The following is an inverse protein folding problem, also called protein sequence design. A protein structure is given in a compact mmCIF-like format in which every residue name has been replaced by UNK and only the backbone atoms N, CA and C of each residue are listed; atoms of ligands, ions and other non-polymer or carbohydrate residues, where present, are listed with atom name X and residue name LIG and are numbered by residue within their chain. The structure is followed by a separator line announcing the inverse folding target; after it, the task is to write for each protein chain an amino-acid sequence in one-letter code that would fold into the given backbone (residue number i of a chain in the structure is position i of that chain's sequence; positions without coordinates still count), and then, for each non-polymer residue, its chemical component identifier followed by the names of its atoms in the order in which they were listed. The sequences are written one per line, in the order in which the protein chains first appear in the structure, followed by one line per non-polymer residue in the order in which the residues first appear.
data_IF_733150084514
#
_entry.id   IF_733150084514
#
_cell.length_a   1.000
_cell.length_b   1.000
_cell.length_c   1.000
_cell.angle_alpha   90.00
_cell.angle_beta   90.00
_cell.angle_gamma   90.00
#
_symmetry.space_group_name_H-M   'P 1'
#
loop_
_entity.id
_entity.type
_entity.pdbx_description
1 polymer ?
#
# COMPACT_ATOMS: atom_id res chain seq x y z
N UNK A 1 6.41 -4.68 -9.11
CA UNK A 1 5.95 -5.13 -7.98
C UNK A 1 4.37 -4.20 -8.47
N UNK A 2 3.71 -5.44 -8.38
CA UNK A 2 2.32 -5.07 -8.38
C UNK A 2 1.94 -4.87 -7.49
N UNK A 3 0.34 -3.27 -6.86
CA UNK A 3 -0.26 -3.26 -5.61
C UNK A 3 -1.77 -3.27 -6.54
N UNK A 4 -2.63 -3.79 -4.87
CA UNK A 4 -3.93 -3.80 -5.42
C UNK A 4 -4.19 -3.09 -4.20
N UNK A 5 -4.90 -2.06 -4.25
CA UNK A 5 -4.93 -1.03 -3.41
C UNK A 5 -6.38 -1.40 -3.46
N UNK A 6 -7.44 -1.33 -4.18
CA UNK A 6 -8.72 -1.44 -4.13
C UNK A 6 -9.50 -1.56 -3.06
N UNK A 7 -9.20 -2.24 -2.05
CA UNK A 7 -8.95 -2.59 -0.51
C UNK A 7 -7.91 -2.27 0.31
N UNK A 8 -8.25 -2.19 1.61
CA UNK A 8 -7.15 -1.29 2.77
C UNK A 8 -6.22 -2.65 3.22
N UNK A 9 -5.54 -3.41 2.36
CA UNK A 9 -5.02 -4.89 2.90
C UNK A 9 -4.00 -4.83 3.80
N UNK A 10 -3.16 -3.46 3.38
CA UNK A 10 -1.65 -3.27 3.74
C UNK A 10 -1.21 -2.77 5.47
N UNK A 11 -1.40 -3.63 6.41
CA UNK A 11 -0.87 -3.64 7.77
C UNK A 11 0.41 -2.58 7.95
N UNK A 12 0.60 -1.86 8.93
CA UNK A 12 1.91 -1.20 9.24
C UNK A 12 2.98 -1.67 8.60
N UNK A 13 3.66 -1.01 7.56
CA UNK A 13 5.21 -1.06 7.08
C UNK A 13 4.76 -2.29 6.09
N UNK A 14 3.87 -2.95 5.74
CA UNK A 14 3.62 -3.92 4.53
C UNK A 14 3.50 -3.32 3.45
N UNK A 15 3.05 -1.93 3.26
CA UNK A 15 3.32 -1.53 1.70
C UNK A 15 4.40 -0.74 1.45
N UNK A 16 5.28 -0.59 2.38
CA UNK A 16 6.64 0.05 2.45
C UNK A 16 7.31 -1.04 1.96
N UNK A 17 7.34 -2.18 2.79
CA UNK A 17 8.79 -3.16 2.45
C UNK A 17 8.12 -3.64 0.39
N UNK A 18 6.19 -3.80 0.42
CA UNK A 18 6.00 -4.20 -1.31
C UNK A 18 6.53 -2.90 -1.98
N UNK A 19 7.06 -1.75 -1.74
CA UNK A 19 7.45 -0.10 -2.70
C UNK A 19 8.94 -0.67 -2.99
N UNK A 20 9.29 -0.77 -1.41
CA UNK A 20 10.99 -0.88 -1.88
C UNK A 20 12.12 -2.16 -2.24
N UNK A 21 11.06 -3.11 -2.89
CA UNK A 21 11.47 -4.14 -3.82
C UNK A 21 11.38 -4.05 -5.33
N UNK A 22 11.64 -2.22 -5.86
CA UNK A 22 11.70 -2.34 -6.65
C UNK A 22 13.00 -0.76 -6.74
N UNK A 23 13.67 -1.33 -7.95
CA UNK A 23 14.62 0.03 -7.99
C UNK A 23 14.71 1.10 -8.89
N UNK A 24 13.10 1.12 -9.67
CA UNK A 24 12.47 2.28 -10.12
C UNK A 24 11.21 2.60 -10.04
N UNK A 25 10.59 3.61 -9.55
CA UNK A 25 9.23 4.17 -9.32
C UNK A 25 8.04 3.52 -10.79
N UNK A 26 8.38 3.49 -11.44
CA UNK A 26 8.02 3.28 -12.81
C UNK A 26 7.52 1.65 -13.39
N UNK A 27 7.98 0.97 -12.80
CA UNK A 27 8.23 -0.54 -12.09
C UNK A 27 7.37 -0.98 -11.45
N UNK A 28 6.58 -0.01 -10.67
CA UNK A 28 5.27 -0.14 -9.96
C UNK A 28 4.08 -0.16 -10.98
N UNK A 29 2.94 -1.14 -10.60
CA UNK A 29 1.89 -1.00 -11.17
C UNK A 29 0.61 -1.23 -10.01
N UNK A 30 0.28 -0.19 -10.25
CA UNK A 30 -1.07 0.11 -8.77
C UNK A 30 -2.46 -0.27 -9.36
N UNK A 31 -3.11 -0.96 -8.74
CA UNK A 31 -4.84 -0.89 -9.18
C UNK A 31 -4.88 0.04 -8.09
N UNK A 32 -6.20 0.80 -8.06
CA UNK A 32 -7.08 1.73 -7.30
C UNK A 32 -8.47 1.27 -7.52
N UNK A 33 -9.53 2.33 -6.75
CA UNK A 33 -10.63 2.23 -6.83
C UNK A 33 -11.17 2.76 -8.02
N UNK A 34 -11.97 2.06 -9.30
CA UNK A 34 -12.42 3.00 -10.20
C UNK A 34 -13.42 4.11 -10.48
N UNK A 35 -13.74 4.51 -8.87
CA UNK A 35 -14.37 6.10 -8.40
C UNK A 35 -13.36 6.91 -7.90
N UNK A 36 -11.88 6.52 -7.93
CA UNK A 36 -11.15 7.17 -7.07
C UNK A 36 -11.09 8.43 -8.77
N UNK A 37 -10.61 9.72 -8.03
CA UNK A 37 -10.53 11.02 -8.57
C UNK A 37 -8.99 10.76 -9.75
N UNK A 38 -8.31 10.18 -10.34
CA UNK A 38 -7.25 10.20 -11.16
C UNK A 38 -6.72 11.49 -11.31
N UNK A 39 -7.32 13.07 -10.92
CA UNK A 39 -6.88 14.54 -11.09
C UNK A 39 -6.29 14.59 -10.14
N UNK A 40 -6.47 13.60 -8.76
CA UNK A 40 -5.77 13.96 -7.27
C UNK A 40 -4.35 12.83 -7.47
N UNK A 41 -3.67 13.30 -6.64
CA UNK A 41 -3.01 12.26 -5.99
C UNK A 41 -3.03 11.27 -5.14
N UNK A 42 -2.68 10.12 -5.55
CA UNK A 42 -3.67 8.44 -5.18
C UNK A 42 -2.92 8.29 -3.86
N UNK A 43 -4.27 8.22 -3.24
CA UNK A 43 -3.84 8.39 -1.73
C UNK A 43 -4.75 6.98 -1.36
N UNK A 44 -3.68 5.95 0.24
CA UNK A 44 -4.31 4.74 0.11
C UNK A 44 -4.33 4.76 2.06
N UNK A 45 -5.12 4.36 2.33
CA UNK A 45 -5.35 4.13 3.93
C UNK A 45 -4.24 3.53 4.65
N UNK A 46 -3.42 3.56 5.45
CA UNK A 46 -2.41 3.13 5.77
C UNK A 46 -3.08 2.68 7.37
N UNK A 47 -3.51 0.96 7.45
CA UNK A 47 -4.07 0.23 8.27
C UNK A 47 -2.76 -0.04 9.85
N UNK A 48 -3.12 -0.14 10.86
CA UNK A 48 -2.05 -0.40 11.73
C UNK A 48 -3.13 -1.37 12.36
N UNK A 49 -2.52 -2.41 12.60
CA UNK A 49 -3.19 -3.34 13.46
C UNK A 49 -2.35 -3.91 14.79
N UNK A 50 -2.60 -3.05 15.90
CA UNK A 50 -1.33 -2.81 17.12
C UNK A 50 -1.44 -4.30 18.05
N UNK A 51 -2.21 -5.05 17.76
CA UNK A 51 -2.37 -6.41 17.95
C UNK A 51 -0.94 -7.10 17.42
N UNK A 52 -0.80 -6.77 16.25
CA UNK A 52 0.37 -7.80 15.30
C UNK A 52 1.65 -7.04 16.00
N UNK A 53 1.95 -5.52 16.27
CA UNK A 53 2.74 -4.78 16.63
C UNK A 53 3.30 -5.42 17.89
N UNK A 54 2.07 -6.40 18.86
CA UNK A 54 2.60 -6.63 20.50
C UNK A 54 3.23 -7.86 20.36
N UNK A 55 2.74 -8.94 19.51
CA UNK A 55 3.54 -10.20 18.73
C UNK A 55 5.20 -9.70 18.58
N UNK A 56 5.26 -8.94 18.38
CA UNK A 56 7.19 -8.51 18.17
C UNK A 56 8.05 -7.97 19.68
N UNK A 57 7.09 -7.89 21.03
CA UNK A 57 7.79 -7.58 21.89
C UNK A 57 8.07 -9.03 23.10
#
# INVERSE_FOLDING_TARGET
VGLDLRTPVFTHGQLYVAVSRVTSVHNIKAITDPRDDFTLPLRTKNIVYPEVLQILN
#
